data_IF_922595081330
#
_entry.id   IF_922595081330
#
_cell.length_a   1.000
_cell.length_b   1.000
_cell.length_c   1.000
_cell.angle_alpha   90.00
_cell.angle_beta   90.00
_cell.angle_gamma   90.00
#
_symmetry.space_group_name_H-M   'P 1'
#
loop_
_entity.id
_entity.type
_entity.pdbx_description
1 polymer ?
#
# COMPACT_ATOMS: atom_id res chain seq x y z
N UNK A 1 46.45 63.95 -12.25
CA UNK A 1 45.36 63.98 -10.65
C UNK A 1 44.60 64.46 -11.15
N UNK A 2 43.58 63.43 -10.52
CA UNK A 2 41.89 63.16 -10.42
C UNK A 2 41.49 63.54 -11.40
N UNK A 3 40.65 62.77 -11.51
CA UNK A 3 39.24 62.48 -10.72
C UNK A 3 37.98 62.91 -10.91
N UNK A 4 37.06 62.48 -12.30
CA UNK A 4 35.99 62.77 -12.40
C UNK A 4 34.77 62.29 -13.19
N UNK A 5 35.24 61.15 -13.24
CA UNK A 5 33.72 59.95 -14.02
C UNK A 5 33.42 59.24 -13.16
N UNK A 6 32.49 59.20 -12.03
CA UNK A 6 31.88 58.19 -10.97
C UNK A 6 30.67 58.56 -9.99
N UNK A 7 30.02 58.70 -11.16
CA UNK A 7 29.10 59.68 -10.83
C UNK A 7 27.13 59.47 -11.34
N UNK A 8 26.80 58.65 -11.48
CA UNK A 8 25.61 58.06 -12.51
C UNK A 8 24.57 57.12 -12.57
N UNK A 9 25.71 56.31 -11.29
CA UNK A 9 24.88 55.25 -11.48
C UNK A 9 23.44 54.02 -10.28
N UNK A 10 23.51 55.43 -9.30
CA UNK A 10 23.34 54.82 -7.89
C UNK A 10 21.60 55.06 -6.87
N UNK A 11 20.93 55.92 -8.25
CA UNK A 11 19.68 56.34 -7.39
C UNK A 11 18.46 55.70 -8.05
N UNK A 12 18.40 54.46 -8.43
CA UNK A 12 17.39 53.89 -8.55
C UNK A 12 16.77 52.27 -7.55
N UNK A 13 17.56 52.41 -6.59
CA UNK A 13 17.58 50.81 -5.96
C UNK A 13 17.03 50.77 -4.57
N UNK A 14 16.64 52.68 -3.91
CA UNK A 14 16.04 52.38 -2.80
C UNK A 14 14.96 52.92 -2.13
N UNK A 15 13.72 53.03 -2.68
CA UNK A 15 12.74 53.62 -2.78
C UNK A 15 12.07 52.21 -2.74
N UNK A 16 12.22 50.82 -2.75
CA UNK A 16 11.14 49.39 -3.08
C UNK A 16 10.67 48.89 -2.18
N UNK A 17 11.63 49.10 -0.31
CA UNK A 17 12.23 48.13 0.45
C UNK A 17 11.85 48.97 1.67
N UNK A 18 10.66 49.77 1.85
CA UNK A 18 10.55 50.23 3.17
C UNK A 18 9.28 49.87 3.40
N UNK A 19 8.14 49.52 2.11
CA UNK A 19 6.63 49.32 1.89
C UNK A 19 6.67 47.43 2.57
N UNK A 20 7.19 46.73 2.28
CA UNK A 20 7.34 45.61 2.82
C UNK A 20 7.55 45.16 3.68
N UNK A 21 8.47 45.57 4.97
CA UNK A 21 8.83 45.10 6.24
C UNK A 21 7.54 45.52 6.95
N UNK A 22 6.14 45.95 7.08
CA UNK A 22 5.52 46.22 7.92
C UNK A 22 3.89 45.04 7.75
N UNK A 23 4.32 44.47 6.69
CA UNK A 23 2.96 43.97 6.57
C UNK A 23 3.23 42.29 6.84
N UNK A 24 4.46 41.94 7.44
CA UNK A 24 5.04 40.39 7.81
C UNK A 24 4.79 40.33 9.08
N UNK A 25 4.89 41.19 10.60
CA UNK A 25 4.35 41.49 11.34
C UNK A 25 2.93 41.34 12.21
N UNK A 26 1.88 41.43 10.75
CA UNK A 26 0.40 40.92 10.74
C UNK A 26 0.08 39.77 11.28
N UNK A 27 0.87 38.68 10.41
CA UNK A 27 0.14 37.21 9.73
C UNK A 27 0.48 36.67 10.62
N UNK A 28 1.83 36.48 11.29
CA UNK A 28 2.20 36.22 12.67
C UNK A 28 1.36 35.71 13.79
N UNK A 29 0.42 36.52 13.93
CA UNK A 29 -0.62 36.25 15.26
C UNK A 29 -1.59 35.59 14.76
N UNK A 30 -1.88 35.50 13.64
CA UNK A 30 -3.37 34.38 13.20
C UNK A 30 -2.99 32.96 13.00
N UNK A 31 -1.43 32.26 13.19
CA UNK A 31 -1.60 31.12 13.08
C UNK A 31 -1.31 30.07 13.61
N UNK A 32 -1.25 30.12 15.20
CA UNK A 32 -1.54 29.45 16.32
C UNK A 32 -2.80 29.41 17.33
N UNK A 33 -3.35 29.32 16.21
CA UNK A 33 -4.85 28.31 16.69
C UNK A 33 -4.45 27.02 16.78
N UNK A 34 -4.50 26.62 18.20
CA UNK A 34 -4.50 24.84 18.21
C UNK A 34 -6.09 24.33 17.75
N UNK A 35 -5.87 23.86 16.23
CA UNK A 35 -6.82 22.67 15.83
C UNK A 35 -6.78 22.03 17.12
N UNK A 36 -7.95 21.52 18.50
CA UNK A 36 -8.27 20.68 18.94
C UNK A 36 -8.68 19.45 17.91
N UNK A 37 -8.09 18.69 17.42
CA UNK A 37 -8.14 17.63 16.84
C UNK A 37 -9.53 16.56 17.59
N UNK A 38 -11.14 17.20 17.44
CA UNK A 38 -12.04 16.25 17.61
C UNK A 38 -11.53 14.96 17.12
N UNK A 39 -11.24 13.86 18.29
CA UNK A 39 -10.65 12.35 17.99
C UNK A 39 -12.00 11.86 17.77
N UNK A 40 -12.51 11.65 16.62
CA UNK A 40 -13.75 11.02 16.70
C UNK A 40 -13.58 9.73 17.26
N UNK A 41 -14.47 8.95 18.18
CA UNK A 41 -14.30 7.34 18.64
C UNK A 41 -14.11 6.70 17.23
N UNK A 42 -13.12 5.75 17.33
CA UNK A 42 -13.02 4.98 16.43
C UNK A 42 -14.27 4.05 16.08
N UNK A 43 -14.81 4.00 15.39
CA UNK A 43 -15.94 2.93 15.35
C UNK A 43 -15.30 2.05 15.79
N UNK A 44 -16.47 1.35 17.06
CA UNK A 44 -16.20 -0.16 17.94
C UNK A 44 -15.51 -1.08 16.89
N UNK A 45 -14.72 -1.78 17.05
CA UNK A 45 -14.61 -3.21 16.22
C UNK A 45 -15.76 -3.72 15.88
N UNK A 46 -16.47 -4.30 14.69
CA UNK A 46 -17.00 -4.55 14.37
C UNK A 46 -17.13 -5.98 14.53
N UNK A 47 -17.67 -7.07 15.18
CA UNK A 47 -17.73 -8.25 15.59
C UNK A 47 -17.39 -9.02 14.40
N UNK A 48 -16.40 -9.44 13.91
CA UNK A 48 -16.11 -10.21 12.63
C UNK A 48 -17.13 -11.51 13.24
N UNK A 49 -18.19 -12.03 11.95
CA UNK A 49 -18.74 -12.99 11.89
C UNK A 49 -17.51 -13.70 11.42
N UNK A 50 -17.44 -14.55 12.75
CA UNK A 50 -16.45 -15.93 12.43
C UNK A 50 -17.29 -16.68 11.83
N UNK A 51 -17.79 -16.66 10.61
CA UNK A 51 -18.27 -17.96 9.98
C UNK A 51 -18.14 -19.45 10.67
N UNK A 52 -19.02 -19.73 11.55
CA UNK A 52 -18.63 -21.07 12.21
C UNK A 52 -19.16 -22.24 11.38
N UNK A 53 -17.71 -22.80 10.37
CA UNK A 53 -17.80 -23.87 10.12
C UNK A 53 -17.68 -24.13 8.75
N UNK A 54 -16.35 -24.10 8.08
CA UNK A 54 -16.30 -25.03 7.16
C UNK A 54 -15.86 -26.19 7.19
N UNK A 55 -16.64 -27.57 6.55
CA UNK A 55 -16.36 -28.61 6.59
C UNK A 55 -14.85 -29.05 6.38
N UNK A 56 -14.51 -29.87 6.90
CA UNK A 56 -12.73 -30.75 6.61
C UNK A 56 -12.73 -31.25 5.48
N UNK A 57 -12.75 -30.45 4.07
CA UNK A 57 -12.63 -30.18 2.98
C UNK A 57 -10.75 -30.63 2.81
N UNK A 58 -10.28 -32.16 3.11
CA UNK A 58 -8.86 -32.29 2.40
C UNK A 58 -8.75 -31.38 0.97
N UNK A 59 -8.45 -30.35 1.36
CA UNK A 59 -7.60 -29.52 -0.72
C UNK A 59 -7.85 -28.36 0.18
N UNK A 60 -7.07 -27.13 -0.99
CA UNK A 60 -7.59 -25.51 -1.05
C UNK A 60 -9.23 -25.27 -1.76
N UNK A 61 -9.78 -24.52 -1.31
CA UNK A 61 -10.92 -24.28 -1.57
C UNK A 61 -11.20 -22.92 -1.56
N UNK A 62 -12.30 -22.26 -2.22
CA UNK A 62 -12.44 -20.35 -2.32
C UNK A 62 -12.68 -20.11 -1.27
N UNK A 63 -12.42 -18.75 -0.60
CA UNK A 63 -13.52 -17.97 -0.21
C UNK A 63 -13.57 -16.41 -0.45
N UNK A 64 -14.67 -16.67 -0.51
CA UNK A 64 -15.04 -15.87 -1.39
C UNK A 64 -15.65 -14.35 0.14
N UNK A 65 -14.06 -13.57 0.04
CA UNK A 65 -14.88 -12.43 0.98
C UNK A 65 -15.01 -11.46 0.29
N UNK A 66 -16.31 -10.86 0.78
CA UNK A 66 -16.71 -9.06 0.39
C UNK A 66 -16.08 -7.94 1.41
N UNK A 67 -14.78 -7.56 0.62
CA UNK A 67 -14.51 -6.20 1.72
C UNK A 67 -14.82 -5.15 1.21
N UNK A 68 -15.88 -4.58 1.89
CA UNK A 68 -15.95 -2.81 1.96
C UNK A 68 -14.96 -1.95 2.00
N UNK A 69 -14.21 -1.18 1.18
CA UNK A 69 -13.04 -0.46 1.10
C UNK A 69 -13.19 1.34 1.84
N UNK A 70 -12.88 2.00 2.41
CA UNK A 70 -13.14 3.39 3.06
C UNK A 70 -14.03 3.78 2.12
N UNK A 71 -13.99 3.78 0.66
CA UNK A 71 -14.66 4.61 -0.24
C UNK A 71 -15.64 3.93 -0.63
N UNK A 72 -16.00 2.74 -0.04
CA UNK A 72 -17.83 2.45 -0.18
C UNK A 72 -17.23 1.40 -1.27
N UNK A 73 -16.02 0.62 -1.89
CA UNK A 73 -15.97 -0.34 -2.95
C UNK A 73 -16.32 -1.28 -2.20
N UNK A 74 -16.55 -2.19 -3.33
CA UNK A 74 -17.01 -3.81 -2.72
C UNK A 74 -15.42 -4.62 -3.24
N UNK A 75 -14.71 -4.48 -2.99
CA UNK A 75 -13.69 -5.65 -2.82
C UNK A 75 -13.52 -7.09 -3.16
N UNK A 76 -13.86 -8.07 -3.87
CA UNK A 76 -13.69 -9.13 -4.09
C UNK A 76 -12.30 -9.70 -3.71
N UNK A 77 -11.73 -10.40 -2.28
CA UNK A 77 -10.80 -10.68 -2.25
C UNK A 77 -10.84 -11.97 -2.58
N UNK A 78 -9.73 -12.35 -3.73
CA UNK A 78 -9.23 -14.29 -3.91
C UNK A 78 -8.61 -15.28 -3.18
N UNK A 79 -9.40 -14.96 -1.71
CA UNK A 79 -8.69 -16.08 -0.84
C UNK A 79 -8.92 -17.31 -0.55
N UNK A 80 -8.22 -18.28 -0.31
CA UNK A 80 -7.73 -19.84 -0.20
C UNK A 80 -8.01 -20.03 1.10
N UNK A 81 -8.74 -21.03 1.34
CA UNK A 81 -8.68 -21.73 2.70
C UNK A 81 -7.96 -22.80 2.00
N UNK A 82 -7.33 -23.85 3.34
CA UNK A 82 -6.89 -25.10 3.02
C UNK A 82 -5.63 -25.31 2.39
N UNK A 83 -4.77 -24.43 2.12
CA UNK A 83 -3.04 -24.41 2.27
C UNK A 83 -2.73 -24.00 3.06
N UNK A 84 -1.51 -24.71 3.83
CA UNK A 84 -1.43 -24.84 5.03
C UNK A 84 0.39 -23.88 4.63
N UNK A 85 0.97 -23.24 5.05
CA UNK A 85 2.61 -22.46 4.63
C UNK A 85 3.07 -21.93 5.49
N UNK A 86 4.17 -22.56 5.87
CA UNK A 86 5.01 -22.22 7.17
C UNK A 86 5.97 -20.96 6.98
N UNK A 87 5.64 -19.85 7.87
CA UNK A 87 5.95 -18.23 7.94
C UNK A 87 6.58 -18.54 9.05
N UNK A 88 7.69 -19.07 9.71
CA UNK A 88 8.41 -19.09 10.90
C UNK A 88 9.85 -18.51 10.69
N UNK A 89 9.95 -18.71 9.36
CA UNK A 89 10.96 -17.81 9.44
C UNK A 89 11.55 -16.67 8.03
N UNK A 90 10.10 -16.30 7.63
CA UNK A 90 9.98 -15.20 7.04
C UNK A 90 9.22 -14.38 7.63
N UNK A 91 9.77 -12.77 7.01
CA UNK A 91 9.63 -11.24 7.40
C UNK A 91 7.96 -11.70 6.97
N UNK A 92 7.52 -10.15 7.56
CA UNK A 92 6.24 -9.99 7.39
C UNK A 92 6.22 -9.25 5.94
N UNK A 93 5.55 -10.28 5.24
CA UNK A 93 5.46 -9.81 3.41
C UNK A 93 3.96 -11.00 2.79
N UNK A 94 4.32 -10.91 1.27
CA UNK A 94 3.51 -11.96 0.44
C UNK A 94 4.78 -12.44 -0.11
N UNK A 95 4.31 -14.12 -0.01
CA UNK A 95 5.42 -15.25 -0.21
C UNK A 95 4.95 -16.30 -1.05
N UNK A 96 5.33 -16.58 -2.20
CA UNK A 96 5.00 -17.77 -3.23
C UNK A 96 4.96 -19.00 -2.38
N UNK A 97 3.61 -20.27 -2.24
CA UNK A 97 3.43 -21.04 -2.52
C UNK A 97 4.65 -22.00 -3.26
N UNK A 98 5.39 -23.04 -2.21
CA UNK A 98 5.68 -24.37 -2.93
C UNK A 98 5.28 -25.10 -3.75
N UNK A 99 3.93 -24.98 -3.95
CA UNK A 99 3.10 -26.23 -4.44
C UNK A 99 2.73 -25.65 -6.05
N UNK A 100 2.02 -24.69 -5.81
CA UNK A 100 0.88 -24.17 -6.38
C UNK A 100 1.51 -22.39 -6.92
N UNK A 101 1.75 -22.61 -8.35
CA UNK A 101 2.88 -21.62 -8.82
C UNK A 101 1.76 -20.35 -8.77
N UNK A 102 0.34 -20.06 -8.85
CA UNK A 102 -0.59 -18.94 -8.67
C UNK A 102 -0.91 -18.77 -7.35
N UNK A 103 -0.42 -19.48 -6.34
CA UNK A 103 -0.41 -19.17 -4.68
C UNK A 103 0.47 -18.48 -3.78
N UNK A 104 -0.19 -17.52 -3.07
CA UNK A 104 0.98 -17.17 -2.72
C UNK A 104 -0.18 -16.60 -0.75
N UNK A 105 0.86 -16.47 0.19
CA UNK A 105 0.42 -16.65 1.26
C UNK A 105 0.95 -15.14 1.69
N UNK A 106 -0.14 -14.44 2.92
CA UNK A 106 0.65 -13.23 3.48
C UNK A 106 1.14 -14.12 5.33
N UNK A 107 2.28 -13.58 4.96
CA UNK A 107 3.30 -14.21 6.50
C UNK A 107 2.97 -12.41 7.08
N UNK A 108 2.78 -12.69 8.37
CA UNK A 108 2.69 -11.35 9.98
C UNK A 108 3.26 -12.10 10.76
N UNK A 109 4.65 -11.46 11.65
CA UNK A 109 5.00 -12.18 12.28
C UNK A 109 5.30 -13.19 12.98
N UNK A 110 6.08 -14.00 11.58
CA UNK A 110 6.16 -15.42 11.54
C UNK A 110 4.92 -16.08 11.45
N UNK A 111 3.93 -16.11 11.37
CA UNK A 111 2.39 -16.72 11.27
C UNK A 111 1.94 -16.75 10.02
N UNK A 112 1.22 -17.76 9.08
CA UNK A 112 0.50 -17.42 8.24
C UNK A 112 -0.88 -16.57 8.57
N UNK A 113 -1.31 -15.52 8.13
CA UNK A 113 -2.39 -14.75 8.44
C UNK A 113 -3.59 -14.89 7.05
N UNK A 114 -3.25 -15.12 5.47
CA UNK A 114 -4.15 -15.62 4.42
C UNK A 114 -3.58 -16.38 3.23
N UNK A 115 -4.04 -16.55 2.60
CA UNK A 115 -3.56 -17.08 1.49
C UNK A 115 -4.72 -16.67 0.46
N UNK A 116 -3.83 -16.49 -0.82
CA UNK A 116 -4.43 -15.65 -1.75
C UNK A 116 -4.07 -16.41 -3.08
N UNK A 117 -4.90 -16.40 -4.25
CA UNK A 117 -4.85 -17.25 -6.01
C UNK A 117 -4.37 -15.88 -6.56
N UNK A 118 -3.88 -15.82 -8.14
CA UNK A 118 -3.80 -14.79 -8.68
C UNK A 118 -5.01 -14.74 -9.30
N UNK A 119 -5.02 -13.87 -9.69
CA UNK A 119 -6.25 -13.79 -10.71
C UNK A 119 -6.41 -14.42 -11.86
N UNK A 120 -7.12 -15.04 -12.17
CA UNK A 120 -7.09 -15.76 -12.98
C UNK A 120 -7.92 -14.72 -14.67
N UNK A 121 -7.55 -14.69 -16.05
CA UNK A 121 -8.15 -13.62 -16.45
C UNK A 121 -7.71 -14.38 -18.06
N UNK A 122 -8.27 -15.35 -18.48
CA UNK A 122 -8.04 -16.37 -19.30
C UNK A 122 -6.43 -16.88 -19.85
N UNK A 123 -5.78 -16.29 -18.58
CA UNK A 123 -4.25 -17.17 -19.03
C UNK A 123 -3.57 -17.31 -17.76
N UNK A 124 -3.21 -18.12 -17.47
CA UNK A 124 -2.37 -18.66 -15.67
C UNK A 124 -1.46 -17.84 -15.27
N UNK A 125 -1.21 -17.48 -14.54
CA UNK A 125 -0.30 -16.47 -13.71
C UNK A 125 0.23 -17.16 -12.90
N UNK A 126 1.94 -16.93 -12.18
CA UNK A 126 2.38 -17.10 -10.68
C UNK A 126 2.18 -15.86 -10.37
N UNK A 127 2.50 -16.02 -8.50
CA UNK A 127 2.92 -15.14 -8.01
C UNK A 127 4.74 -14.95 -7.72
N UNK A 128 5.23 -13.52 -8.79
CA UNK A 128 6.87 -13.68 -8.76
C UNK A 128 7.06 -13.09 -7.16
N UNK A 129 7.93 -13.66 -6.62
CA UNK A 129 8.40 -13.25 -5.41
C UNK A 129 9.80 -11.80 -5.08
N UNK A 130 10.32 -12.09 -6.64
CA UNK A 130 10.74 -10.63 -6.59
C UNK A 130 9.97 -9.37 -7.00
N UNK A 131 8.91 -9.02 -7.48
CA UNK A 131 7.95 -7.84 -8.09
C UNK A 131 6.78 -7.91 -7.03
N UNK A 132 6.25 -9.16 -6.30
CA UNK A 132 5.85 -9.49 -5.45
C UNK A 132 4.47 -9.18 -5.48
N UNK A 133 4.35 -9.94 -7.05
CA UNK A 133 2.47 -9.44 -8.33
C UNK A 133 2.59 -10.94 -9.24
N UNK A 134 1.30 -10.93 -9.02
CA UNK A 134 0.88 -12.04 -9.99
C UNK A 134 1.20 -11.43 -11.31
N UNK A 135 2.38 -12.38 -12.22
CA UNK A 135 2.65 -12.11 -13.62
C UNK A 135 2.82 -13.42 -15.02
N UNK A 136 2.47 -13.01 -15.85
CA UNK A 136 1.56 -14.20 -16.81
C UNK A 136 3.06 -14.99 -16.91
N UNK A 137 2.49 -16.32 -16.73
CA UNK A 137 3.33 -17.29 -17.39
C UNK A 137 4.27 -17.79 -18.68
N UNK A 138 3.11 -16.91 -19.76
CA UNK A 138 4.09 -16.92 -20.76
C UNK A 138 5.12 -15.69 -20.79
N UNK A 139 5.31 -14.64 -19.78
CA UNK A 139 6.42 -13.81 -19.33
C UNK A 139 8.10 -15.39 -18.96
N UNK A 140 7.78 -15.42 -17.96
CA UNK A 140 8.43 -16.22 -17.36
C UNK A 140 8.30 -17.81 -17.60
N UNK A 141 8.43 -18.98 -18.59
CA UNK A 141 7.37 -20.32 -18.05
C UNK A 141 8.17 -21.07 -17.75
N UNK A 142 9.00 -20.61 -17.40
CA UNK A 142 10.33 -21.28 -16.53
C UNK A 142 10.32 -20.95 -14.74
N UNK A 143 9.65 -19.87 -14.83
CA UNK A 143 9.19 -19.20 -13.40
C UNK A 143 8.53 -20.08 -11.83
N UNK A 144 7.87 -21.10 -12.56
CA UNK A 144 7.37 -22.14 -11.81
C UNK A 144 7.05 -23.48 -12.61
N UNK A 145 8.53 -24.57 -11.29
CA UNK A 145 8.76 -25.60 -11.76
C UNK A 145 7.71 -26.88 -11.49
N UNK A 146 6.84 -26.60 -11.01
CA UNK A 146 5.81 -27.06 -10.34
C UNK A 146 4.71 -27.62 -11.41
N UNK A 147 4.58 -26.50 -12.18
CA UNK A 147 3.31 -26.42 -12.95
C UNK A 147 1.87 -26.62 -12.63
N UNK A 148 1.65 -26.60 -11.59
CA UNK A 148 0.48 -26.86 -10.77
C UNK A 148 -0.08 -25.38 -10.58
N UNK A 149 -1.12 -25.52 -10.87
CA UNK A 149 -1.92 -24.29 -10.83
C UNK A 149 -3.73 -24.58 -9.73
N UNK A 150 -3.99 -23.48 -9.00
CA UNK A 150 -5.06 -23.92 -8.07
C UNK A 150 -6.62 -23.93 -9.15
N UNK A 151 -6.40 -22.98 -10.01
CA UNK A 151 -7.69 -22.54 -10.51
C UNK A 151 -7.94 -23.61 -12.33
#
# INVERSE_FOLDING_TARGET
MNGLYKLRETWSRINLNICFITVIEQIFKYILVPQQAVVAPAPAPQPVLVDKGQPSQSGPYDIKHETLTSNGQKLVENLIGGVVYNCAEKPTGHFRDAHFCDVFHACVFGQQQKSYACPYVGEAQYFDDETRKCEFVRSKPDACASNAFFH
#
